data_IF_311991748997
#
_entry.id   IF_311991748997
#
_cell.length_a   1.000
_cell.length_b   1.000
_cell.length_c   1.000
_cell.angle_alpha   90.00
_cell.angle_beta   90.00
_cell.angle_gamma   90.00
#
_symmetry.space_group_name_H-M   'P 1'
#
loop_
_entity.id
_entity.type
_entity.pdbx_description
1 polymer ?
#
# COMPACT_ATOMS: atom_id res chain seq x y z
N UNK A 1 -14.56 -16.01 -12.77
CA UNK A 1 -14.52 -14.53 -12.02
C UNK A 1 -12.87 -14.12 -11.63
N UNK A 2 -12.57 -12.58 -11.94
CA UNK A 2 -11.13 -11.93 -11.63
C UNK A 2 -11.17 -11.97 -10.34
N UNK A 3 -9.85 -12.52 -10.01
CA UNK A 3 -9.97 -12.03 -8.46
C UNK A 3 -9.05 -10.48 -8.47
N UNK A 4 -9.72 -9.71 -7.37
CA UNK A 4 -8.95 -8.40 -7.23
C UNK A 4 -8.79 -8.17 -5.71
N UNK A 5 -7.28 -7.62 -5.79
CA UNK A 5 -6.27 -7.45 -4.49
C UNK A 5 -6.30 -6.41 -4.61
N UNK A 6 -6.59 -5.83 -2.92
CA UNK A 6 -5.88 -4.56 -2.76
C UNK A 6 -5.15 -4.00 -1.65
N UNK A 7 -4.01 -3.30 -2.36
CA UNK A 7 -2.76 -3.68 -1.47
C UNK A 7 -2.97 -1.82 -1.11
N UNK A 8 -3.14 -1.77 0.43
CA UNK A 8 -3.04 -0.51 1.35
C UNK A 8 -1.95 0.00 1.73
N UNK A 9 -1.92 0.98 3.06
CA UNK A 9 -0.53 1.57 3.52
C UNK A 9 -0.43 2.81 3.37
N UNK A 10 0.28 3.35 4.30
CA UNK A 10 0.39 4.78 4.25
C UNK A 10 1.24 5.54 3.10
N UNK A 11 0.57 6.69 2.64
CA UNK A 11 2.34 7.36 2.01
C UNK A 11 3.53 6.97 2.14
N UNK A 12 4.63 6.45 1.32
CA UNK A 12 5.95 6.16 1.31
C UNK A 12 5.97 4.77 2.23
N UNK A 13 5.39 4.00 2.52
CA UNK A 13 5.15 2.20 3.61
C UNK A 13 5.72 1.97 2.21
N UNK A 14 5.74 1.86 1.04
CA UNK A 14 6.23 1.33 0.03
C UNK A 14 5.38 -0.18 -0.67
N UNK A 15 4.38 0.72 -0.42
CA UNK A 15 2.94 -0.09 -1.67
C UNK A 15 3.62 -0.70 -2.88
N UNK A 16 3.98 0.44 -4.08
CA UNK A 16 4.33 0.62 -5.50
C UNK A 16 5.58 -0.73 -5.19
N UNK A 17 6.53 -0.30 -4.54
CA UNK A 17 7.90 -1.70 -4.45
C UNK A 17 7.38 -3.08 -4.11
N UNK A 18 6.74 -2.99 -3.03
CA UNK A 18 5.69 -4.68 -2.87
C UNK A 18 4.90 -4.95 -4.28
N UNK A 19 4.20 -4.37 -5.13
CA UNK A 19 3.18 -4.44 -6.06
C UNK A 19 4.45 -5.19 -6.82
N UNK A 20 5.63 -4.20 -7.39
CA UNK A 20 6.16 -4.43 -8.06
C UNK A 20 6.57 -6.35 -7.99
N UNK A 21 6.81 -6.73 -6.36
CA UNK A 21 7.18 -8.21 -6.20
C UNK A 21 6.97 -9.11 -6.86
N UNK A 22 5.25 -8.68 -5.89
CA UNK A 22 4.13 -9.43 -5.82
C UNK A 22 3.33 -9.64 -7.16
N UNK A 23 3.41 -8.18 -8.12
CA UNK A 23 3.16 -8.65 -9.90
C UNK A 23 3.93 -9.74 -10.46
N UNK A 24 5.51 -9.66 -10.36
CA UNK A 24 6.48 -10.69 -10.83
C UNK A 24 6.13 -11.94 -10.13
N UNK A 25 6.01 -12.61 -9.02
CA UNK A 25 5.63 -13.34 -8.87
C UNK A 25 4.44 -13.93 -9.33
N UNK A 26 3.46 -13.23 -9.73
CA UNK A 26 2.28 -13.44 -10.39
C UNK A 26 2.25 -14.03 -11.79
N UNK A 27 3.00 -13.27 -12.61
CA UNK A 27 3.34 -13.85 -13.75
C UNK A 27 4.26 -14.60 -14.37
N UNK A 28 5.31 -14.51 -13.04
CA UNK A 28 6.19 -16.14 -13.24
C UNK A 28 5.32 -17.71 -12.91
N UNK A 29 4.22 -17.34 -12.29
CA UNK A 29 3.35 -17.98 -12.13
C UNK A 29 2.44 -18.38 -13.30
N UNK A 30 2.70 -17.68 -14.28
CA UNK A 30 2.08 -17.88 -15.69
C UNK A 30 0.42 -17.40 -15.47
N UNK A 31 0.30 -16.12 -14.63
CA UNK A 31 -0.98 -15.41 -14.37
C UNK A 31 -1.19 -14.01 -15.65
N UNK A 32 -2.01 -13.88 -16.04
CA UNK A 32 -2.52 -12.42 -16.70
C UNK A 32 -2.97 -11.44 -15.57
N UNK A 33 -2.17 -10.41 -15.61
CA UNK A 33 -2.83 -9.35 -14.78
C UNK A 33 -2.74 -8.08 -15.44
N UNK A 34 -3.62 -7.58 -14.27
CA UNK A 34 -3.93 -5.93 -14.51
C UNK A 34 -3.28 -4.97 -13.14
N UNK A 35 -2.47 -4.34 -13.31
CA UNK A 35 -2.48 -3.60 -11.94
C UNK A 35 -3.46 -2.02 -12.58
N UNK A 36 -3.99 -1.60 -11.06
CA UNK A 36 -4.46 -0.29 -11.22
C UNK A 36 -4.56 0.39 -10.13
N UNK A 37 -3.46 1.80 -10.61
CA UNK A 37 -2.96 2.70 -9.70
C UNK A 37 -4.34 4.14 -9.54
N UNK A 38 -4.23 4.36 -8.52
CA UNK A 38 -5.40 5.34 -8.20
C UNK A 38 -4.47 6.96 -7.36
N UNK A 39 -3.98 7.87 -8.49
CA UNK A 39 -3.35 8.89 -8.17
C UNK A 39 -4.33 9.79 -8.11
N UNK A 40 -4.00 11.03 -7.09
CA UNK A 40 -4.88 12.08 -7.09
C UNK A 40 -3.33 12.79 -7.90
N UNK A 41 -2.28 12.35 -7.62
CA UNK A 41 -0.81 13.73 -8.05
C UNK A 41 -1.29 13.91 -9.94
N UNK A 42 -0.29 15.29 -10.07
CA UNK A 42 -0.62 15.76 -11.60
C UNK A 42 0.98 14.64 -12.38
N UNK A 43 1.22 14.12 -11.61
CA UNK A 43 2.58 13.26 -12.02
C UNK A 43 2.41 12.12 -11.14
N UNK A 44 1.98 10.72 -11.87
CA UNK A 44 2.59 9.41 -11.39
C UNK A 44 3.89 9.27 -11.44
N UNK A 45 4.53 9.05 -10.21
CA UNK A 45 5.83 8.06 -10.13
C UNK A 45 5.73 6.91 -9.88
N UNK A 46 4.80 6.77 -9.72
CA UNK A 46 4.73 4.83 -9.50
C UNK A 46 4.03 4.42 -10.39
N UNK A 47 3.29 5.04 -11.37
CA UNK A 47 3.13 4.28 -12.43
C UNK A 47 5.05 4.18 -13.33
N UNK A 48 5.81 5.01 -13.47
CA UNK A 48 7.09 5.30 -13.64
C UNK A 48 7.95 4.04 -13.28
N UNK A 49 7.84 4.22 -12.18
CA UNK A 49 8.30 2.61 -11.22
C UNK A 49 7.94 1.47 -11.81
N UNK A 50 6.33 1.01 -12.41
CA UNK A 50 6.20 0.16 -12.60
C UNK A 50 5.67 -0.46 -14.19
N UNK A 51 6.54 0.42 -14.87
CA UNK A 51 6.29 0.67 -16.27
C UNK A 51 6.89 -0.27 -16.93
N UNK A 52 8.35 -0.95 -16.31
CA UNK A 52 9.25 -2.14 -16.95
C UNK A 52 8.28 -3.50 -16.69
N UNK A 53 7.57 -3.51 -15.98
CA UNK A 53 6.23 -4.77 -16.14
C UNK A 53 5.11 -4.68 -17.15
N UNK A 54 5.50 -3.97 -17.66
CA UNK A 54 4.47 -4.05 -19.15
C UNK A 54 4.86 -5.09 -19.81
N UNK A 55 3.62 -5.33 -20.66
CA UNK A 55 3.68 -6.46 -21.32
C UNK A 55 2.80 -7.53 -21.37
N UNK A 56 3.33 -8.64 -22.27
CA UNK A 56 1.67 -9.87 -22.60
C UNK A 56 0.95 -10.26 -21.82
N UNK A 57 1.95 -10.29 -20.26
CA UNK A 57 0.92 -10.64 -18.95
C UNK A 57 0.78 -9.66 -18.04
N UNK A 58 1.04 -8.33 -17.99
CA UNK A 58 0.84 -7.04 -17.47
C UNK A 58 0.49 -6.08 -18.29
N UNK A 59 -0.84 -5.68 -18.01
CA UNK A 59 -1.28 -4.67 -18.66
C UNK A 59 -0.78 -3.27 -16.95
N UNK A 60 -0.74 -1.90 -17.31
CA UNK A 60 -1.08 -1.19 -16.28
C UNK A 60 -2.06 -0.11 -16.64
N UNK A 61 -2.61 0.33 -15.68
CA UNK A 61 -3.74 1.25 -15.80
C UNK A 61 -4.07 2.70 -14.33
N UNK A 62 -4.74 3.71 -14.97
CA UNK A 62 -4.52 4.59 -14.47
C UNK A 62 -5.64 4.91 -14.03
N UNK A 63 -6.33 5.67 -12.76
CA UNK A 63 -6.94 6.74 -12.89
C UNK A 63 -6.34 7.85 -11.73
N UNK A 64 -6.62 8.91 -12.95
CA UNK A 64 -5.89 10.29 -12.52
C UNK A 64 -7.31 11.50 -12.13
N UNK A 65 -7.08 11.78 -11.22
CA UNK A 65 -7.83 13.13 -10.70
C UNK A 65 -9.19 13.28 -10.71
N UNK A 66 -9.72 13.83 -9.96
CA UNK A 66 -11.66 13.87 -9.55
C UNK A 66 -11.30 14.68 -8.79
N UNK A 67 -12.40 16.03 -9.02
CA UNK A 67 -12.31 17.09 -8.33
C UNK A 67 -13.14 16.71 -7.12
N UNK A 68 -13.90 15.50 -6.92
CA UNK A 68 -14.86 15.20 -6.29
C UNK A 68 -14.52 13.59 -5.52
N UNK A 69 -15.36 13.26 -4.77
CA UNK A 69 -15.35 11.49 -4.19
C UNK A 69 -16.10 10.97 -5.05
N UNK A 70 -17.29 11.45 -5.95
CA UNK A 70 -18.56 10.64 -6.23
C UNK A 70 -17.87 10.69 -8.09
N UNK A 71 -17.46 11.77 -8.53
CA UNK A 71 -16.84 11.25 -10.04
C UNK A 71 -15.74 10.67 -9.93
N UNK A 72 -14.32 10.53 -8.56
CA UNK A 72 -13.80 9.65 -8.47
C UNK A 72 -14.22 8.09 -8.33
N UNK A 73 -15.37 7.47 -7.52
CA UNK A 73 -15.74 6.66 -7.78
C UNK A 73 -16.66 5.96 -9.01
N UNK A 74 -16.71 7.15 -9.66
CA UNK A 74 -17.52 6.71 -11.42
C UNK A 74 -16.03 6.60 -11.60
N UNK A 75 -15.29 6.92 -11.96
CA UNK A 75 -14.31 6.50 -13.12
C UNK A 75 -13.61 5.42 -12.22
N UNK A 76 -13.48 4.80 -11.17
CA UNK A 76 -13.08 3.85 -10.76
C UNK A 76 -13.97 2.83 -10.82
N UNK A 77 -15.23 2.53 -11.05
CA UNK A 77 -16.54 1.90 -11.62
C UNK A 77 -16.20 1.41 -13.20
N UNK A 78 -16.03 2.46 -13.61
CA UNK A 78 -15.56 2.62 -15.09
C UNK A 78 -14.66 1.98 -15.79
N UNK A 79 -13.68 2.17 -15.31
CA UNK A 79 -11.69 1.32 -15.43
C UNK A 79 -12.14 -0.25 -15.05
N UNK A 80 -12.72 -0.60 -13.99
CA UNK A 80 -12.84 -1.88 -13.47
C UNK A 80 -13.63 -2.15 -14.64
N UNK A 81 -14.79 -1.64 -15.14
CA UNK A 81 -15.82 -2.25 -16.21
C UNK A 81 -14.67 -2.48 -17.73
N UNK A 82 -13.89 -1.39 -17.97
CA UNK A 82 -13.14 -1.64 -19.61
C UNK A 82 -11.70 -2.88 -18.48
N UNK A 83 -11.39 -3.12 -17.64
CA UNK A 83 -10.68 -3.98 -17.06
C UNK A 83 -11.07 -5.54 -17.28
N UNK A 84 -12.78 -5.40 -16.71
CA UNK A 84 -13.26 -7.01 -16.77
C UNK A 84 -13.36 -7.60 -17.51
N UNK A 85 -12.89 -6.73 -19.24
CA UNK A 85 -13.06 -6.81 -20.54
C UNK A 85 -11.70 -8.20 -21.11
N UNK A 86 -10.92 -7.44 -20.28
CA UNK A 86 -8.78 -7.52 -20.93
C UNK A 86 -9.03 -8.85 -20.69
N UNK A 87 -9.35 -9.81 -19.53
CA UNK A 87 -9.40 -11.42 -19.47
C UNK A 87 -8.37 -11.36 -18.79
N UNK A 88 -8.22 -10.74 -17.73
CA UNK A 88 -7.49 -10.89 -16.34
C UNK A 88 -7.15 -11.91 -15.43
N UNK A 89 -6.24 -12.64 -14.94
CA UNK A 89 -6.44 -13.79 -14.08
C UNK A 89 -6.53 -12.98 -12.54
N UNK A 90 -6.10 -11.88 -12.33
CA UNK A 90 -5.92 -10.84 -11.20
C UNK A 90 -5.41 -9.50 -11.53
N UNK A 91 -6.59 -9.08 -10.72
CA UNK A 91 -6.01 -7.61 -10.76
C UNK A 91 -5.91 -6.61 -9.32
N UNK A 92 -4.35 -5.75 -9.32
CA UNK A 92 -3.84 -5.50 -8.18
C UNK A 92 -4.28 -4.01 -8.30
N UNK A 93 -5.23 -3.58 -7.08
CA UNK A 93 -5.08 -2.09 -6.81
C UNK A 93 -4.22 -1.14 -5.96
N UNK A 94 -3.85 -0.42 -6.46
CA UNK A 94 -2.89 0.57 -5.81
C UNK A 94 -4.10 1.66 -5.47
N UNK A 95 -4.49 1.94 -4.24
CA UNK A 95 -5.53 3.34 -3.90
C UNK A 95 -4.62 4.45 -3.66
N UNK A 96 -4.97 5.46 -3.41
CA UNK A 96 -4.19 6.89 -2.85
C UNK A 96 -4.29 6.34 -1.25
N UNK A 97 -3.19 7.20 -0.98
CA UNK A 97 -3.06 6.99 0.57
C UNK A 97 -3.79 7.48 1.70
N UNK A 98 -5.18 7.96 1.02
CA UNK A 98 -6.32 7.94 1.85
C UNK A 98 -8.01 7.54 1.23
N UNK A 99 -7.99 5.93 1.08
CA UNK A 99 -8.79 5.47 0.11
C UNK A 99 -9.54 4.63 1.33
N UNK A 100 -11.12 4.76 1.36
CA UNK A 100 -11.94 3.85 1.95
C UNK A 100 -12.08 2.74 1.65
N UNK A 101 -11.37 1.24 2.62
CA UNK A 101 -11.37 0.41 1.91
C UNK A 101 -13.00 -0.42 1.96
N UNK A 102 -14.18 0.20 2.68
CA UNK A 102 -15.42 0.02 2.42
C UNK A 102 -16.27 0.74 0.91
N UNK A 103 -15.89 1.65 0.51
CA UNK A 103 -16.38 1.72 -0.81
C UNK A 103 -15.61 1.50 -2.14
N UNK A 104 -14.13 0.57 -1.86
CA UNK A 104 -13.67 -0.66 -3.00
C UNK A 104 -14.72 -1.76 -2.73
N UNK A 105 -15.09 -2.65 -1.55
CA UNK A 105 -15.89 -3.49 -1.30
C UNK A 105 -17.72 -3.16 -2.20
N UNK A 106 -18.12 -1.97 -2.12
CA UNK A 106 -19.12 -1.15 -2.33
C UNK A 106 -19.44 -1.58 -3.77
N UNK A 107 -17.98 -0.71 -4.25
CA UNK A 107 -18.07 -0.79 -5.89
C UNK A 107 -17.98 -2.17 -6.43
N UNK A 108 -17.61 -2.82 -5.80
CA UNK A 108 -17.75 -4.55 -6.75
C UNK A 108 -18.73 -5.09 -6.23
N UNK A 109 -19.82 -4.83 -5.17
CA UNK A 109 -20.94 -5.48 -5.22
C UNK A 109 -22.24 -4.55 -5.73
N UNK A 110 -22.01 -3.80 -6.79
CA UNK A 110 -22.31 -3.02 -7.76
C UNK A 110 -22.31 -3.97 -9.22
N UNK A 111 -23.49 -4.22 -9.94
CA UNK A 111 -23.65 -4.44 -11.57
C UNK A 111 -23.08 -3.69 -12.28
N UNK A 112 -22.19 -4.00 -13.41
CA UNK A 112 -21.75 -5.49 -13.42
C UNK A 112 -20.80 -6.00 -13.09
N UNK A 113 -20.14 -5.26 -11.87
CA UNK A 113 -18.77 -6.04 -11.71
C UNK A 113 -19.34 -7.43 -10.30
N UNK A 114 -20.26 -7.58 -9.47
CA UNK A 114 -20.53 -8.08 -9.19
C UNK A 114 -20.44 -9.54 -9.51
N UNK A 115 -20.68 -9.61 -10.81
CA UNK A 115 -20.71 -11.21 -11.86
C UNK A 115 -18.92 -11.25 -12.08
N UNK A 116 -18.18 -10.53 -12.41
CA UNK A 116 -16.93 -10.35 -13.36
C UNK A 116 -15.94 -10.41 -12.16
N UNK A 117 -16.35 -9.69 -10.97
CA UNK A 117 -14.78 -9.52 -10.06
C UNK A 117 -15.69 -10.86 -8.90
N UNK A 118 -14.05 -10.85 -8.00
CA UNK A 118 -14.23 -11.71 -6.51
C UNK A 118 -12.78 -11.25 -5.85
N UNK A 119 -13.51 -10.59 -4.89
CA UNK A 119 -12.39 -10.05 -3.62
C UNK A 119 -11.49 -10.97 -3.32
N UNK A 120 -10.06 -10.95 -3.60
CA UNK A 120 -9.02 -11.57 -3.23
C UNK A 120 -8.42 -10.99 -1.60
N UNK A 121 -7.34 -10.70 -1.60
CA UNK A 121 -6.53 -10.40 -0.44
C UNK A 121 -6.61 -8.77 -0.57
N UNK A 122 -6.79 -8.00 0.84
CA UNK A 122 -6.72 -7.17 1.31
C UNK A 122 -5.10 -7.12 2.14
N UNK A 123 -4.30 -6.34 1.59
CA UNK A 123 -2.74 -6.23 2.12
C UNK A 123 -2.52 -4.88 2.28
N UNK A 124 -2.29 -4.94 3.48
CA UNK A 124 -1.83 -3.23 4.68
C UNK A 124 -0.70 -3.39 4.54
N UNK A 125 0.53 -2.13 3.78
CA UNK A 125 1.76 -2.37 4.10
C UNK A 125 2.01 -1.55 5.26
N UNK A 126 2.98 -1.33 6.25
CA UNK A 126 2.98 -0.89 7.35
C UNK A 126 4.66 -0.80 7.48
N UNK A 127 5.20 0.33 7.71
CA UNK A 127 6.48 0.82 7.95
C UNK A 127 6.96 0.16 9.44
N UNK A 128 8.02 -1.01 9.59
CA UNK A 128 8.33 -1.23 10.60
C UNK A 128 9.00 -0.56 11.31
N UNK A 129 9.63 1.06 10.65
CA UNK A 129 9.52 2.51 11.63
C UNK A 129 8.49 3.50 11.89
N UNK A 130 7.71 3.20 11.82
CA UNK A 130 6.51 4.00 11.90
C UNK A 130 6.44 4.89 13.35
N UNK A 131 6.26 6.29 12.78
CA UNK A 131 6.43 7.38 14.34
C UNK A 131 5.58 6.85 15.42
N UNK A 132 5.81 7.05 16.62
CA UNK A 132 5.45 6.78 17.66
C UNK A 132 4.54 7.66 17.92
N UNK A 133 4.31 8.85 17.66
CA UNK A 133 3.26 10.02 17.68
C UNK A 133 2.62 10.53 16.03
N UNK A 134 1.40 10.30 16.21
CA UNK A 134 0.88 10.41 14.63
C UNK A 134 -0.34 11.39 15.27
N UNK A 135 -0.57 11.92 13.96
CA UNK A 135 -2.04 12.58 14.21
C UNK A 135 -3.35 11.81 14.76
N UNK A 136 -4.57 11.98 14.92
CA UNK A 136 -5.40 11.76 14.86
C UNK A 136 -6.03 11.08 13.61
N UNK A 137 -5.92 11.71 12.65
CA UNK A 137 -6.10 11.65 11.33
C UNK A 137 -5.41 10.44 10.58
N UNK A 138 -4.38 10.31 10.60
CA UNK A 138 -3.12 9.41 10.87
C UNK A 138 -3.79 8.00 11.64
N UNK A 139 -3.44 7.53 12.53
CA UNK A 139 -4.42 7.05 13.50
C UNK A 139 -5.37 6.47 13.13
N UNK A 140 -6.53 7.23 12.35
CA UNK A 140 -7.91 6.79 11.82
C UNK A 140 -7.44 5.85 10.26
N UNK A 141 -6.70 6.52 9.72
CA UNK A 141 -6.44 5.97 8.43
C UNK A 141 -5.63 4.51 8.61
N UNK A 142 -4.48 4.27 9.48
CA UNK A 142 -3.78 3.54 9.91
C UNK A 142 -4.74 2.09 10.43
N UNK A 143 -5.60 2.57 11.01
CA UNK A 143 -6.94 1.68 11.78
C UNK A 143 -7.63 1.32 10.79
N UNK A 144 -8.35 1.90 9.33
CA UNK A 144 -9.41 1.73 9.08
C UNK A 144 -9.08 0.79 7.57
N UNK A 145 -7.82 1.07 7.50
CA UNK A 145 -6.91 -0.01 6.18
C UNK A 145 -6.51 -1.20 7.34
N UNK A 146 -5.55 -1.37 8.45
CA UNK A 146 -6.03 -2.23 9.64
C UNK A 146 -6.55 -3.16 9.75
N UNK A 147 -8.35 -2.40 9.81
CA UNK A 147 -9.30 -3.29 9.96
C UNK A 147 -9.32 -4.25 9.45
N UNK A 148 -9.46 -4.21 8.06
CA UNK A 148 -9.87 -5.14 6.65
C UNK A 148 -8.99 -5.93 6.32
N UNK A 149 -7.70 -6.01 6.52
CA UNK A 149 -6.68 -6.36 5.86
C UNK A 149 -6.68 -7.80 5.88
N UNK A 150 -6.42 -8.77 5.12
CA UNK A 150 -6.32 -9.96 5.27
C UNK A 150 -4.78 -10.18 5.65
N UNK A 151 -3.90 -9.53 5.44
CA UNK A 151 -2.67 -9.77 6.02
C UNK A 151 -2.08 -8.59 6.17
N UNK A 152 -1.05 -7.79 6.94
CA UNK A 152 -0.47 -6.81 7.38
C UNK A 152 1.01 -7.22 7.14
N UNK A 153 1.51 -6.87 6.08
CA UNK A 153 3.41 -6.93 5.50
C UNK A 153 4.13 -5.60 5.56
N UNK A 154 4.53 -5.97 6.20
CA UNK A 154 5.81 -4.93 7.53
C UNK A 154 6.93 -4.75 6.25
N UNK A 155 7.58 -3.26 6.10
CA UNK A 155 8.17 -3.11 5.06
C UNK A 155 9.49 -2.32 5.91
N UNK A 156 10.38 -2.09 5.19
CA UNK A 156 11.37 -1.41 5.74
C UNK A 156 12.23 -2.35 6.79
N UNK A 157 12.14 -3.31 6.92
CA UNK A 157 12.90 -4.28 8.09
C UNK A 157 14.72 -4.46 7.55
N UNK A 158 15.38 -3.72 8.50
CA UNK A 158 16.50 -4.17 8.42
C UNK A 158 17.46 -3.70 7.51
N UNK A 159 16.90 -1.96 7.11
CA UNK A 159 17.37 -1.04 6.50
C UNK A 159 18.79 -0.12 6.87
N UNK A 160 18.60 -0.28 8.11
CA UNK A 160 19.19 0.52 8.60
C UNK A 160 20.76 0.04 9.02
N UNK A 161 21.19 -0.81 8.00
CA UNK A 161 22.86 -1.31 7.88
C UNK A 161 23.76 -0.49 7.04
N UNK A 162 24.40 0.44 7.21
CA UNK A 162 25.22 1.31 6.99
C UNK A 162 26.69 1.10 6.18
N UNK A 163 27.03 -0.36 6.80
CA UNK A 163 28.21 -0.82 6.01
C UNK A 163 28.59 -2.45 5.99
N UNK A 164 28.62 -2.93 5.11
CA UNK A 164 29.17 -4.68 4.96
C UNK A 164 30.23 -5.28 6.15
N UNK A 165 31.24 -3.99 6.45
CA UNK A 165 32.01 -4.70 7.81
C UNK A 165 31.52 -4.74 9.14
N UNK A 166 30.08 -3.40 9.27
CA UNK A 166 29.32 -4.05 10.89
C UNK A 166 28.41 -4.70 10.75
N UNK A 167 28.14 -5.86 9.64
CA UNK A 167 27.13 -6.42 9.41
C UNK A 167 27.04 -8.13 10.62
N UNK A 168 28.50 -8.37 10.69
CA UNK A 168 28.33 -9.97 11.07
C UNK A 168 28.43 -9.76 12.45
N UNK A 169 28.12 -8.82 13.13
CA UNK A 169 28.46 -8.98 14.87
C UNK A 169 27.02 -7.98 15.16
N UNK A 170 26.63 -7.51 14.41
CA UNK A 170 25.35 -6.47 14.62
C UNK A 170 23.98 -7.10 13.80
N UNK A 171 24.26 -8.07 13.40
CA UNK A 171 23.33 -9.32 12.62
C UNK A 171 22.13 -9.77 13.47
N UNK A 172 22.08 -10.20 14.83
CA UNK A 172 21.64 -10.44 16.36
C UNK A 172 20.98 -9.19 16.82
N UNK A 173 21.65 -8.12 17.07
CA UNK A 173 21.01 -7.04 18.01
C UNK A 173 20.44 -5.92 16.65
N UNK A 174 20.88 -6.52 15.25
CA UNK A 174 19.89 -5.88 14.20
C UNK A 174 18.32 -6.24 14.14
N UNK A 175 18.43 -7.79 14.75
CA UNK A 175 17.43 -8.55 14.40
C UNK A 175 16.33 -8.53 15.36
N UNK A 176 16.86 -8.53 16.52
CA UNK A 176 16.39 -7.94 18.09
C UNK A 176 15.98 -6.55 17.58
N UNK A 177 16.29 -5.38 17.54
CA UNK A 177 15.69 -4.12 17.14
C UNK A 177 14.49 -4.19 15.91
N UNK A 178 14.47 -5.05 15.03
CA UNK A 178 13.88 -5.47 13.97
C UNK A 178 12.23 -5.31 14.62
N UNK A 179 12.44 -6.53 15.65
CA UNK A 179 11.69 -7.52 16.48
C UNK A 179 10.82 -6.67 17.29
N UNK A 180 11.67 -5.61 18.17
CA UNK A 180 11.15 -4.64 18.85
C UNK A 180 10.10 -3.87 18.18
N UNK A 181 10.80 -3.10 17.15
CA UNK A 181 10.04 -2.10 16.03
C UNK A 181 8.92 -2.65 15.96
N UNK A 182 8.60 -3.86 15.10
CA UNK A 182 7.40 -4.36 14.80
C UNK A 182 6.26 -4.51 15.93
N UNK A 183 7.00 -4.54 17.19
CA UNK A 183 5.61 -5.44 18.08
C UNK A 183 5.40 -4.46 18.51
N UNK A 184 5.99 -2.62 19.09
CA UNK A 184 6.14 -1.67 19.01
C UNK A 184 4.61 -1.23 17.76
N UNK A 185 5.24 -1.06 16.61
CA UNK A 185 4.21 -0.72 15.60
C UNK A 185 2.92 -1.52 15.30
N UNK A 186 2.61 -2.59 15.84
CA UNK A 186 1.89 -3.81 16.12
C UNK A 186 1.11 -3.46 17.31
N UNK A 187 1.42 -3.18 18.22
CA UNK A 187 0.87 -2.48 19.54
C UNK A 187 0.09 -1.21 19.37
N UNK A 188 0.62 -0.36 18.44
CA UNK A 188 -0.07 0.98 18.19
C UNK A 188 -0.62 0.93 16.89
N UNK A 189 -0.90 -0.16 16.26
CA UNK A 189 -2.19 -0.60 15.52
C UNK A 189 -3.40 -0.80 16.32
N UNK A 190 -3.10 -1.95 16.92
CA UNK A 190 -4.02 -2.17 17.90
C UNK A 190 -4.60 -1.38 19.12
N UNK A 191 -3.42 -0.57 19.17
CA UNK A 191 -4.36 1.13 19.93
C UNK A 191 -5.66 1.56 19.17
N UNK A 192 -4.93 2.05 17.87
CA UNK A 192 -5.62 2.75 16.71
C UNK A 192 -6.93 2.21 16.76
N UNK A 193 -7.08 0.72 16.48
CA UNK A 193 -7.87 0.01 16.35
C UNK A 193 -9.20 0.30 16.77
N UNK A 194 -8.73 0.17 18.63
CA UNK A 194 -9.90 0.58 19.73
C UNK A 194 -10.45 1.85 19.68
N UNK A 195 -9.05 2.61 18.94
CA UNK A 195 -10.22 4.17 19.27
C UNK A 195 -11.33 4.45 18.15
N UNK A 196 -11.08 3.64 16.97
CA UNK A 196 -12.30 3.63 16.22
C UNK A 196 -13.36 3.01 16.42
N UNK A 197 -13.25 2.25 17.65
CA UNK A 197 -14.19 0.95 17.69
C UNK A 197 -14.46 -0.59 17.16
N UNK A 198 -13.15 -0.80 16.68
CA UNK A 198 -12.85 -2.00 16.01
C UNK A 198 -12.41 -2.98 16.89
N UNK A 199 -13.59 -4.09 16.64
CA UNK A 199 -13.21 -4.93 18.00
C UNK A 199 -11.72 -5.99 17.49
N UNK A 200 -11.65 -5.96 16.16
CA UNK A 200 -10.66 -6.47 15.45
C UNK A 200 -9.37 -6.61 16.60
N UNK A 201 -8.39 -7.77 16.77
CA UNK A 201 -7.28 -7.20 17.81
C UNK A 201 -6.26 -8.35 15.95
N UNK A 202 -5.44 -7.50 16.05
CA UNK A 202 -4.04 -8.09 14.84
C UNK A 202 -3.29 -8.26 15.81
N UNK A 203 -2.72 -10.29 15.41
CA UNK A 203 -1.58 -10.59 15.80
C UNK A 203 -0.50 -10.86 15.29
N UNK A 204 0.81 -11.76 15.14
CA UNK A 204 1.49 -12.01 14.63
C UNK A 204 1.44 -12.57 13.42
N UNK A 205 0.38 -13.60 13.71
CA UNK A 205 0.17 -14.57 12.47
C UNK A 205 -0.63 -13.82 11.61
N UNK A 206 -1.10 -12.91 11.48
CA UNK A 206 -1.79 -11.92 10.96
C UNK A 206 -0.99 -11.14 9.68
N UNK A 207 0.63 -11.16 10.02
CA UNK A 207 1.73 -10.57 9.99
C UNK A 207 2.57 -10.67 9.27
N UNK A 208 3.46 -10.37 8.51
CA UNK A 208 4.16 -10.91 7.25
C UNK A 208 5.57 -9.46 7.61
N UNK A 209 6.48 -10.46 8.64
CA UNK A 209 7.86 -9.81 9.07
C UNK A 209 9.08 -9.87 8.53
N UNK A 210 9.23 -10.15 7.57
CA UNK A 210 10.04 -10.43 6.84
C UNK A 210 10.85 -9.57 6.00
N UNK A 211 11.91 -9.43 6.00
CA UNK A 211 12.88 -8.62 4.82
C UNK A 211 12.21 -9.06 3.68
N UNK A 212 11.89 -7.48 2.52
CA UNK A 212 11.33 -8.47 1.24
C UNK A 212 12.13 -9.16 0.22
N UNK A 213 13.38 -8.87 0.27
CA UNK A 213 14.23 -9.67 -0.46
C UNK A 213 14.64 -11.02 0.00
N UNK A 214 14.08 -11.26 1.05
CA UNK A 214 13.98 -12.62 0.94
C UNK A 214 12.60 -13.68 1.31
N UNK A 215 11.44 -12.87 0.61
CA UNK A 215 10.24 -13.62 0.28
C UNK A 215 10.42 -14.76 -0.73
N UNK A 216 9.46 -15.90 0.02
CA UNK A 216 9.63 -17.11 -1.29
C UNK A 216 8.18 -17.33 -1.59
N UNK A 217 8.56 -18.07 -2.81
CA UNK A 217 7.27 -18.54 -3.11
C UNK A 217 5.79 -18.79 -2.26
N UNK A 218 6.36 -19.23 -1.26
CA UNK A 218 5.37 -19.76 -0.27
C UNK A 218 4.27 -18.43 0.61
N UNK A 219 5.59 -17.59 0.91
CA UNK A 219 5.21 -16.26 1.15
C UNK A 219 4.00 -15.83 0.34
N UNK A 220 4.11 -15.33 -1.01
CA UNK A 220 3.54 -14.94 -1.71
C UNK A 220 2.27 -15.69 -2.19
N UNK A 221 2.28 -17.00 -1.49
CA UNK A 221 1.21 -18.03 -2.10
C UNK A 221 -0.20 -17.79 -0.95
N UNK A 222 1.46 -17.57 0.64
CA UNK A 222 -0.12 -17.02 2.15
C UNK A 222 -0.63 -15.65 1.58
N UNK A 223 -0.11 -14.70 0.88
CA UNK A 223 -0.47 -13.35 0.74
C UNK A 223 -1.33 -13.49 -0.66
N UNK A 224 -1.31 -14.01 -1.17
CA UNK A 224 -2.30 -14.50 -2.51
C UNK A 224 -3.66 -14.95 -2.24
N UNK A 225 -3.65 -15.93 -0.99
CA UNK A 225 -4.66 -16.40 0.10
C UNK A 225 -5.09 -15.51 1.51
N UNK A 226 -4.89 -14.71 1.39
CA UNK A 226 -4.59 -13.80 2.72
C UNK A 226 -6.33 -13.68 2.61
N UNK A 227 -7.00 -13.56 1.46
CA UNK A 227 -8.41 -13.02 1.33
C UNK A 227 -8.69 -11.42 2.49
N UNK A 228 -9.82 -10.82 2.97
CA UNK A 228 -9.81 -10.03 3.86
C UNK A 228 -10.81 -10.29 4.82
N UNK A 229 -10.52 -9.48 6.15
CA UNK A 229 -11.76 -9.43 6.66
C UNK A 229 -12.66 -8.23 7.24
N UNK A 230 -14.37 -8.76 6.74
CA UNK A 230 -15.00 -8.04 7.16
C UNK A 230 -15.32 -7.13 8.52
N UNK A 231 -15.30 -6.07 8.82
CA UNK A 231 -15.03 -5.63 10.41
C UNK A 231 -15.80 -3.86 10.21
N UNK A 232 -16.75 -4.19 11.64
CA UNK A 232 -17.38 -2.85 12.00
C UNK A 232 -16.33 -1.67 12.28
N UNK A 233 -16.21 -0.38 12.27
CA UNK A 233 -15.68 0.61 12.80
C UNK A 233 -16.62 1.71 12.59
N UNK A 234 -16.55 2.37 13.71
CA UNK A 234 -16.82 3.83 13.72
C UNK A 234 -16.51 5.04 12.13
N UNK A 235 -16.72 4.68 11.40
CA UNK A 235 -16.40 6.04 10.71
C UNK A 235 -15.98 7.82 11.18
N UNK A 236 -15.07 8.28 10.57
CA UNK A 236 -14.69 9.41 10.98
C UNK A 236 -14.46 10.23 9.65
N UNK A 237 -15.25 11.63 9.65
CA UNK A 237 -15.14 12.30 8.65
C UNK A 237 -13.97 13.32 8.82
N UNK A 238 -12.78 13.03 7.78
CA UNK A 238 -11.89 14.33 7.56
C UNK A 238 -12.10 14.80 6.23
N UNK A 239 -11.44 16.24 6.22
CA UNK A 239 -11.51 16.72 5.21
C UNK A 239 -10.10 16.10 4.29
N UNK A 240 -9.78 15.58 3.39
CA UNK A 240 -9.01 14.41 2.84
C UNK A 240 -7.84 15.57 2.50
N UNK A 241 -8.18 17.03 1.56
CA UNK A 241 -7.19 17.39 1.89
C UNK A 241 -5.84 18.08 3.25
N UNK A 242 -6.65 17.59 3.96
CA UNK A 242 -5.76 17.93 5.45
C UNK A 242 -4.61 17.14 6.13
N UNK A 243 -4.92 15.89 5.13
CA UNK A 243 -3.75 15.18 6.04
C UNK A 243 -2.54 15.14 5.14
N UNK A 244 -2.38 15.43 3.75
CA UNK A 244 -0.73 15.50 3.76
C UNK A 244 -1.28 16.87 2.38
N UNK A 245 0.15 17.28 2.45
CA UNK A 245 0.24 18.43 1.49
C UNK A 245 1.41 18.49 0.62
N UNK A 246 0.71 18.75 -0.74
CA UNK A 246 1.93 18.11 -1.70
C UNK A 246 2.21 19.51 -2.40
N UNK A 247 3.57 19.85 -2.50
CA UNK A 247 4.19 20.64 -3.41
C UNK A 247 4.44 20.55 -4.70
N UNK A 248 4.32 21.46 -5.49
CA UNK A 248 4.78 21.25 -6.96
C UNK A 248 5.45 22.15 -7.59
N UNK A 249 6.57 21.70 -7.91
CA UNK A 249 7.92 22.95 -8.35
C UNK A 249 8.31 22.87 -9.67
N UNK A 250 6.86 23.26 -11.08
CA UNK A 250 6.59 23.24 -12.20
C UNK A 250 7.55 24.09 -12.59
N UNK A 251 7.93 23.86 -13.95
CA UNK A 251 8.59 24.87 -15.24
C UNK A 251 10.01 25.66 -14.17
N UNK A 252 10.81 24.59 -13.01
CA UNK A 252 11.53 24.85 -12.31
C UNK A 252 12.97 24.35 -12.98
N UNK A 253 14.02 25.26 -13.90
CA UNK A 253 15.42 24.54 -13.88
C UNK A 253 16.21 24.56 -13.03
N UNK A 254 16.20 23.05 -12.56
CA UNK A 254 17.57 22.97 -11.09
C UNK A 254 18.31 21.97 -11.94
N UNK A 255 19.48 22.17 -11.45
CA UNK A 255 20.79 21.34 -11.80
C UNK A 255 20.94 19.64 -11.02
N UNK A 256 20.99 18.70 -11.33
CA UNK A 256 20.72 17.58 -10.69
C UNK A 256 21.38 17.53 -9.55
N UNK A 257 22.88 18.45 -9.43
CA UNK A 257 23.31 18.58 -8.30
C UNK A 257 22.53 19.39 -7.31
N UNK A 258 22.03 20.33 -7.84
CA UNK A 258 21.08 20.89 -6.74
C UNK A 258 20.06 20.31 -6.48
N UNK A 259 19.10 19.70 -7.30
CA UNK A 259 18.04 18.72 -7.12
C UNK A 259 18.53 17.70 -5.89
N UNK A 260 19.88 16.53 -6.16
CA UNK A 260 20.13 16.00 -4.77
C UNK A 260 20.66 16.46 -3.83
N UNK A 261 21.23 17.76 -3.35
CA UNK A 261 21.36 18.20 -2.35
C UNK A 261 20.16 18.93 -1.67
N UNK A 262 18.95 19.09 -2.52
CA UNK A 262 17.84 20.10 -1.98
C UNK A 262 17.28 18.46 -1.43
N UNK A 263 17.34 17.45 -1.90
CA UNK A 263 16.36 16.08 -1.60
C UNK A 263 17.14 15.60 -0.12
N UNK A 264 18.19 15.45 0.07
CA UNK A 264 19.38 15.39 1.14
C UNK A 264 19.03 16.09 2.05
N UNK A 265 18.85 17.27 1.92
CA UNK A 265 18.48 18.52 3.04
C UNK A 265 17.21 18.66 3.75
N UNK A 266 16.15 17.92 2.40
CA UNK A 266 14.67 17.78 3.04
C UNK A 266 14.71 16.27 3.81
N UNK A 267 15.26 15.21 3.31
CA UNK A 267 15.80 13.93 4.39
C UNK A 267 15.92 14.02 5.52
N UNK A 268 16.73 15.33 5.69
CA UNK A 268 17.74 15.19 7.53
C UNK A 268 16.78 15.89 7.93
N UNK A 269 15.42 16.69 7.24
CA UNK A 269 14.90 17.52 8.25
C UNK A 269 13.80 16.84 8.47
N UNK A 270 13.86 16.14 10.17
CA UNK A 270 12.06 15.66 11.07
C UNK A 270 10.96 16.29 10.75
N UNK A 271 10.63 17.72 10.33
CA UNK A 271 9.61 18.56 10.24
C UNK A 271 9.11 18.35 8.37
N UNK A 272 9.97 17.45 7.58
CA UNK A 272 9.72 17.01 6.26
C UNK A 272 9.45 15.45 5.74
N UNK A 273 8.73 14.78 6.84
CA UNK A 273 8.32 13.37 7.03
C UNK A 273 9.40 11.93 6.81
#
# INVERSE_FOLDING_TARGET
MIKIDLITGFLGAGKTTFIRKYAKYLMDSGKNIGILENDFGAVNVDMMMLQDLMGDQCELEMISGGCDPETHRRRFKTKLISMGMCGYDRILVEPSGIFDVDEFFDILHEEPLDRWYEPGSVITIVDANLEEEMSEEENYILASEAASAGKIVFSKIGKNLKTEKEAQMEEKESIAKAEESISKVLAHINIALKQIKCERVIEEKDCLCKNWDTLTKADFQDLMSAGYTPENYQKLDFEQDSVFESLYFLNKKISVENMKKAAEELFQNPDCG
#
